data_IF_253279494690
#
_entry.id   IF_253279494690
#
_cell.length_a   1.000
_cell.length_b   1.000
_cell.length_c   1.000
_cell.angle_alpha   90.00
_cell.angle_beta   90.00
_cell.angle_gamma   90.00
#
_symmetry.space_group_name_H-M   'P 1'
#
loop_
_entity.id
_entity.type
_entity.pdbx_description
1 polymer ?
#
# COMPACT_ATOMS: atom_id res chain seq x y z
N UNK A 1 6.42 -13.13 7.03
CA UNK A 1 5.76 -13.48 5.98
C UNK A 1 5.21 -11.65 5.57
N UNK A 2 4.49 -11.98 4.54
CA UNK A 2 4.09 -10.53 3.61
C UNK A 2 2.86 -10.85 2.72
N UNK A 3 2.20 -9.92 2.89
CA UNK A 3 1.49 -10.29 1.56
C UNK A 3 1.76 -9.56 0.36
N UNK A 4 2.16 -10.22 -0.83
CA UNK A 4 2.80 -9.18 -1.91
C UNK A 4 1.68 -9.13 -3.15
N UNK A 5 1.85 -7.77 -3.91
CA UNK A 5 1.01 -7.42 -5.15
C UNK A 5 0.84 -8.97 -5.85
N UNK A 6 -0.69 -8.70 -6.39
CA UNK A 6 -1.28 -9.77 -6.79
C UNK A 6 -0.78 -11.28 -6.67
N UNK A 7 -0.67 -11.31 -5.55
CA UNK A 7 -0.45 -12.74 -5.23
C UNK A 7 -1.40 -13.86 -4.04
N UNK A 8 -1.99 -14.13 -4.27
CA UNK A 8 -3.44 -14.88 -3.45
C UNK A 8 -2.61 -15.56 -2.51
N UNK A 9 -1.82 -16.21 -2.70
CA UNK A 9 -1.10 -17.22 -2.07
C UNK A 9 -0.76 -16.69 -0.72
N UNK A 10 0.21 -15.38 -0.78
CA UNK A 10 0.38 -14.39 0.27
C UNK A 10 -0.46 -14.42 0.94
N UNK A 11 -1.61 -13.76 0.39
CA UNK A 11 -2.62 -13.48 1.26
C UNK A 11 -3.72 -14.25 1.99
N UNK A 12 -3.47 -15.41 1.35
CA UNK A 12 -4.24 -16.62 2.32
C UNK A 12 -3.14 -17.35 3.36
N UNK A 13 -2.05 -16.86 3.43
CA UNK A 13 -0.65 -17.26 3.78
C UNK A 13 -0.94 -16.62 5.18
N UNK A 14 -1.12 -14.88 4.84
CA UNK A 14 -0.84 -14.04 6.14
C UNK A 14 -2.52 -13.91 6.56
N UNK A 15 -3.15 -13.55 6.07
CA UNK A 15 -4.81 -13.79 6.61
C UNK A 15 -5.77 -14.81 6.73
N UNK A 16 -5.25 -16.09 6.30
CA UNK A 16 -6.34 -17.39 6.29
C UNK A 16 -7.04 -17.26 5.08
N UNK A 17 -7.77 -18.08 4.80
CA UNK A 17 -8.60 -19.21 3.56
C UNK A 17 -9.85 -18.62 3.56
N UNK A 18 -10.31 -18.13 4.64
CA UNK A 18 -11.68 -17.38 4.86
C UNK A 18 -11.85 -15.93 4.71
N UNK A 19 -11.34 -15.60 3.77
CA UNK A 19 -11.25 -13.91 3.18
C UNK A 19 -12.96 -13.67 2.50
N UNK A 20 -13.16 -12.57 2.90
CA UNK A 20 -14.61 -12.19 2.24
C UNK A 20 -13.91 -11.82 0.70
N UNK A 21 -14.96 -12.27 -0.41
CA UNK A 21 -14.88 -11.65 -1.83
C UNK A 21 -15.39 -10.61 -2.05
N UNK A 22 -14.65 -9.25 -1.84
CA UNK A 22 -15.02 -7.90 -1.49
C UNK A 22 -14.05 -7.36 -1.97
N UNK A 23 -14.02 -6.04 -3.17
CA UNK A 23 -13.40 -5.25 -4.17
C UNK A 23 -11.87 -4.47 -2.74
N UNK A 24 -12.85 -4.12 -1.83
CA UNK A 24 -11.73 -3.42 -0.45
C UNK A 24 -12.17 -4.34 1.04
N UNK A 25 -10.87 -5.00 1.49
CA UNK A 25 -10.85 -5.56 2.59
C UNK A 25 -9.50 -4.62 3.03
N UNK A 26 -10.20 -3.95 4.79
CA UNK A 26 -9.86 -3.48 5.65
C UNK A 26 -9.43 -4.43 7.17
N UNK A 27 -8.28 -4.41 7.89
CA UNK A 27 -7.42 -4.95 8.48
C UNK A 27 -6.96 -3.71 9.96
N UNK A 28 -7.84 -3.73 11.36
CA UNK A 28 -7.10 -3.43 12.07
C UNK A 28 -5.19 -3.92 12.43
N UNK A 29 -4.68 -2.59 12.88
CA UNK A 29 -3.58 -3.13 13.82
C UNK A 29 -3.47 -3.76 14.86
N UNK A 30 -2.78 -4.55 15.69
CA UNK A 30 -3.13 -4.66 17.06
C UNK A 30 -3.84 -3.94 18.03
N UNK A 31 -3.34 -2.79 17.78
CA UNK A 31 -4.13 -1.80 18.92
C UNK A 31 -5.10 -0.67 18.56
N UNK A 32 -5.35 -1.16 17.15
CA UNK A 32 -6.26 -0.45 16.32
C UNK A 32 -5.82 1.38 16.18
N UNK A 33 -4.53 1.48 16.27
CA UNK A 33 -3.61 2.96 15.41
C UNK A 33 -3.32 2.39 13.99
N UNK A 34 -3.83 1.53 13.19
CA UNK A 34 -3.76 2.11 12.08
C UNK A 34 -4.34 0.95 11.12
N UNK A 35 -5.27 1.40 9.92
CA UNK A 35 -5.80 0.68 9.06
C UNK A 35 -4.76 0.50 8.06
N UNK A 36 -4.83 -0.61 7.54
CA UNK A 36 -4.07 -1.25 6.65
C UNK A 36 -5.73 -1.83 5.63
N UNK A 37 -5.52 -1.42 3.95
CA UNK A 37 -6.44 -1.37 3.58
C UNK A 37 -6.22 -1.95 2.23
N UNK A 38 -6.63 -3.39 1.58
CA UNK A 38 -6.41 -3.91 0.18
C UNK A 38 -6.93 -3.53 -0.46
N UNK A 39 -6.92 -3.18 -2.13
CA UNK A 39 -7.93 -2.94 -2.94
C UNK A 39 -7.77 -3.54 -3.90
N UNK A 40 -8.56 -4.14 -4.78
CA UNK A 40 -8.95 -4.99 -5.50
C UNK A 40 -9.61 -4.39 -6.85
N UNK A 41 -8.80 -4.28 -8.08
CA UNK A 41 -8.85 -3.77 -9.28
C UNK A 41 -9.69 -4.28 -10.32
N UNK A 42 -9.95 -5.25 -9.60
CA UNK A 42 -11.36 -6.32 -10.65
C UNK A 42 -10.09 -7.59 -11.53
N UNK A 43 -11.21 -8.65 -12.16
CA UNK A 43 -10.29 -9.91 -12.64
C UNK A 43 -10.61 -10.98 -12.47
N UNK A 44 -10.19 -11.98 -12.99
CA UNK A 44 -10.53 -13.54 -12.65
C UNK A 44 -10.03 -14.12 -11.50
N UNK A 45 -8.63 -13.65 -10.70
CA UNK A 45 -7.77 -13.91 -9.53
C UNK A 45 -8.61 -13.59 -8.29
N UNK A 46 -9.59 -13.97 -7.49
CA UNK A 46 -9.69 -14.02 -6.32
C UNK A 46 -8.62 -13.95 -5.37
N UNK A 47 -8.54 -12.78 -4.00
CA UNK A 47 -7.59 -12.20 -3.15
C UNK A 47 -6.23 -11.58 -4.27
N UNK A 48 -6.36 -11.86 -5.18
CA UNK A 48 -4.55 -10.64 -5.78
C UNK A 48 -4.88 -9.08 -5.70
N UNK A 49 -4.68 -8.98 -4.52
CA UNK A 49 -4.65 -7.49 -4.57
C UNK A 49 -3.76 -6.52 -5.15
N UNK A 50 -4.05 -5.71 -5.83
CA UNK A 50 -3.75 -4.57 -7.05
C UNK A 50 -2.69 -3.81 -6.14
N UNK A 51 -3.80 -2.47 -4.77
CA UNK A 51 -2.92 -2.09 -3.93
C UNK A 51 -3.18 -2.24 -2.88
N UNK A 52 -2.05 -1.10 -2.00
CA UNK A 52 -2.56 -1.56 -0.58
C UNK A 52 -2.53 0.23 -0.28
N UNK A 53 -3.26 0.56 0.73
CA UNK A 53 -3.67 1.99 1.66
C UNK A 53 -3.48 1.83 3.08
N UNK A 54 -2.27 2.72 3.99
CA UNK A 54 -1.96 2.22 5.25
C UNK A 54 -2.24 3.77 5.87
N UNK A 55 -2.93 3.43 6.59
CA UNK A 55 -3.74 5.11 7.42
C UNK A 55 -3.63 5.02 8.56
N UNK A 56 -3.46 6.00 9.75
CA UNK A 56 -3.51 6.15 10.92
C UNK A 56 -5.33 5.98 11.11
N UNK A 57 -5.58 5.23 12.22
CA UNK A 57 -6.96 4.55 12.17
C UNK A 57 -7.75 5.88 12.69
N UNK A 58 -8.78 6.13 11.93
CA UNK A 58 -10.61 6.33 12.82
C UNK A 58 -10.75 6.17 14.04
N UNK A 59 -11.47 6.05 14.98
CA UNK A 59 -12.24 4.98 15.27
C UNK A 59 -13.68 4.25 15.46
N UNK A 60 -13.72 5.40 14.06
CA UNK A 60 -15.08 4.58 13.26
C UNK A 60 -14.74 4.00 11.97
N UNK A 61 -13.96 3.35 11.77
CA UNK A 61 -13.49 2.81 10.37
C UNK A 61 -13.77 1.17 10.70
N UNK A 62 -14.74 0.73 9.92
CA UNK A 62 -14.74 -0.40 9.88
C UNK A 62 -13.86 -1.48 9.48
N UNK A 63 -13.54 -2.81 10.22
CA UNK A 63 -12.65 -3.61 9.58
C UNK A 63 -12.87 -4.99 9.89
N UNK A 64 -12.24 -5.88 9.19
CA UNK A 64 -13.02 -7.57 8.65
C UNK A 64 -12.39 -8.02 9.88
N UNK A 65 -11.33 -7.96 10.86
CA UNK A 65 -10.61 -7.86 11.72
C UNK A 65 -9.11 -7.34 12.03
N UNK A 66 -8.97 -7.61 13.86
CA UNK A 66 -7.90 -7.35 14.13
C UNK A 66 -7.06 -8.06 14.08
N UNK A 67 -5.48 -7.50 13.43
CA UNK A 67 -4.22 -8.37 12.99
C UNK A 67 -3.30 -8.02 14.44
N UNK A 68 -3.07 -9.03 14.45
CA UNK A 68 -1.89 -9.56 15.79
C UNK A 68 -0.46 -8.51 15.63
N UNK A 69 -0.80 -7.69 14.88
CA UNK A 69 0.86 -6.91 13.88
C UNK A 69 0.73 -5.65 15.12
N UNK A 70 1.85 -4.96 15.58
CA UNK A 70 1.81 -3.82 16.27
C UNK A 70 1.99 -2.68 15.06
N UNK A 71 2.63 -2.74 13.91
CA UNK A 71 1.98 -1.84 12.68
C UNK A 71 2.07 -2.45 11.60
N UNK A 72 2.16 -1.96 10.60
CA UNK A 72 2.13 -2.09 8.97
C UNK A 72 3.48 -1.79 8.83
N UNK A 73 3.97 -2.47 7.90
CA UNK A 73 5.37 -1.92 7.41
C UNK A 73 5.38 -2.68 5.92
N UNK A 74 5.69 -1.96 4.78
CA UNK A 74 6.06 -2.35 3.36
C UNK A 74 7.64 -3.39 3.29
N UNK A 75 7.57 -4.10 2.61
CA UNK A 75 8.53 -5.03 1.94
C UNK A 75 9.96 -4.12 2.24
N UNK A 76 10.22 -2.87 1.79
CA UNK A 76 11.35 -1.78 1.85
C UNK A 76 11.15 -0.92 3.58
N UNK A 77 10.38 -1.39 4.14
CA UNK A 77 10.70 -0.72 5.42
C UNK A 77 9.77 1.08 5.61
N UNK A 78 8.85 0.99 4.57
CA UNK A 78 7.89 1.64 4.98
C UNK A 78 6.80 2.09 6.18
N UNK A 79 7.15 2.86 6.57
CA UNK A 79 5.68 2.86 8.05
C UNK A 79 5.53 3.88 8.31
N UNK A 80 4.25 4.59 8.84
CA UNK A 80 3.69 5.34 9.38
C UNK A 80 4.68 5.98 10.38
N UNK A 81 4.65 7.24 10.61
CA UNK A 81 5.54 8.10 11.59
C UNK A 81 7.43 8.22 10.97
N UNK A 82 7.36 7.83 9.99
CA UNK A 82 9.06 8.28 9.08
C UNK A 82 8.52 9.51 9.11
N UNK A 83 10.08 10.23 8.79
CA UNK A 83 10.15 11.43 8.12
C UNK A 83 10.16 11.60 6.86
N UNK A 84 10.02 12.33 5.71
CA UNK A 84 10.37 12.87 4.49
C UNK A 84 11.83 12.33 4.09
N UNK A 85 12.35 13.00 4.68
CA UNK A 85 13.89 12.82 4.44
C UNK A 85 13.91 10.85 5.06
N UNK A 86 13.88 10.15 5.98
CA UNK A 86 13.98 8.63 5.62
C UNK A 86 13.15 8.18 5.05
N UNK A 87 11.78 8.84 3.77
CA UNK A 87 11.41 7.94 2.88
C UNK A 87 12.39 8.45 1.69
N UNK A 88 12.81 9.24 1.57
CA UNK A 88 13.99 10.01 0.50
C UNK A 88 15.49 8.64 0.70
N UNK A 89 15.45 8.33 1.68
CA UNK A 89 16.37 7.76 2.23
C UNK A 89 16.65 6.38 1.45
N UNK A 90 15.24 5.58 1.38
CA UNK A 90 14.39 4.22 0.50
C UNK A 90 14.38 4.67 -0.69
N UNK A 91 13.75 5.41 -1.28
CA UNK A 91 13.58 5.37 -2.71
C UNK A 91 14.49 6.95 -3.45
N UNK A 92 14.89 7.36 -2.57
CA UNK A 92 15.62 8.14 -3.91
C UNK A 92 14.38 9.50 -3.60
N UNK A 93 15.10 10.73 -4.27
CA UNK A 93 13.90 11.90 -4.45
C UNK A 93 12.87 11.45 -5.00
N UNK A 94 11.85 12.35 -4.55
CA UNK A 94 10.54 11.94 -5.27
C UNK A 94 10.23 12.95 -5.80
N UNK A 95 8.51 13.13 -6.35
CA UNK A 95 8.11 14.58 -6.96
C UNK A 95 7.42 15.13 -5.33
N UNK A 96 7.47 16.30 -4.83
CA UNK A 96 6.89 16.51 -3.74
C UNK A 96 5.42 17.71 -4.15
N UNK A 97 4.63 17.29 -3.72
CA UNK A 97 3.40 18.45 -3.97
C UNK A 97 2.65 18.90 -2.42
N UNK A 98 2.61 19.96 -2.39
CA UNK A 98 2.03 20.62 -1.47
C UNK A 98 0.51 20.99 -1.31
N UNK A 99 -0.37 20.59 -0.20
CA UNK A 99 -1.62 20.82 -0.69
C UNK A 99 -2.03 21.35 1.04
N UNK A 100 -1.90 22.44 1.37
CA UNK A 100 -2.31 23.36 2.94
C UNK A 100 -1.30 23.14 3.08
N UNK A 101 -1.30 22.57 5.10
CA UNK A 101 -0.02 22.33 5.66
C UNK A 101 0.29 20.89 5.23
N UNK A 102 -0.46 19.85 4.04
CA UNK A 102 0.20 18.44 4.13
C UNK A 102 1.65 18.48 2.87
N UNK A 103 2.13 17.68 2.72
CA UNK A 103 2.87 17.78 1.49
C UNK A 103 2.95 15.93 1.21
N UNK A 104 2.59 15.98 0.03
CA UNK A 104 2.26 14.82 -0.59
C UNK A 104 4.03 14.53 -1.33
N UNK A 105 4.36 13.12 -1.30
CA UNK A 105 5.86 12.53 -2.28
C UNK A 105 5.09 11.66 -2.70
N UNK A 106 5.32 12.03 -4.32
CA UNK A 106 4.88 10.86 -5.43
C UNK A 106 6.23 10.29 -5.76
N UNK A 107 6.15 8.80 -6.05
CA UNK A 107 6.79 8.22 -7.27
C UNK A 107 6.28 6.98 -7.83
N UNK A 108 7.01 7.23 -8.94
CA UNK A 108 6.02 6.27 -10.03
C UNK A 108 6.84 5.93 -10.76
N UNK A 109 6.99 4.44 -11.68
CA UNK A 109 7.70 3.83 -12.61
C UNK A 109 6.47 3.55 -13.65
N UNK A 110 6.61 3.82 -14.73
CA UNK A 110 5.73 3.68 -15.93
C UNK A 110 6.32 2.81 -17.17
N UNK A 111 6.09 2.02 -17.67
CA UNK A 111 6.49 1.74 -19.00
C UNK A 111 4.80 0.62 -19.84
N UNK A 112 4.42 1.73 -20.42
CA UNK A 112 3.40 0.93 -21.19
C UNK A 112 3.79 0.23 -22.34
N UNK A 113 4.79 0.14 -22.73
CA UNK A 113 4.89 -1.06 -23.48
C UNK A 113 5.75 -2.50 -23.30
N UNK A 114 5.80 -2.37 -21.94
CA UNK A 114 6.33 -3.46 -20.87
C UNK A 114 7.81 -3.77 -21.51
N UNK A 115 8.49 -2.83 -21.87
CA UNK A 115 9.98 -3.32 -23.05
C UNK A 115 11.37 -2.95 -21.63
N UNK A 116 11.05 -2.29 -20.77
CA UNK A 116 12.74 -1.92 -19.70
C UNK A 116 12.62 -1.78 -18.90
N UNK A 117 11.17 -1.84 -17.82
CA UNK A 117 11.01 -2.47 -16.77
C UNK A 117 10.56 -4.01 -16.43
N UNK A 118 11.70 -5.04 -15.72
CA UNK A 118 11.71 -5.96 -15.40
C UNK A 118 10.63 -6.11 -14.12
N UNK A 119 10.44 -5.10 -13.47
CA UNK A 119 9.43 -5.59 -12.65
C UNK A 119 7.81 -4.68 -12.96
N UNK A 120 7.68 -4.17 -14.03
CA UNK A 120 6.43 -4.03 -14.43
C UNK A 120 5.76 -5.50 -15.31
N UNK A 121 7.21 -6.03 -16.30
CA UNK A 121 6.94 -6.89 -16.92
C UNK A 121 6.64 -8.46 -16.62
N UNK A 122 7.10 -8.52 -14.58
CA UNK A 122 6.52 -9.71 -14.39
C UNK A 122 5.11 -9.72 -13.63
N UNK A 123 5.01 -8.30 -13.42
CA UNK A 123 3.25 -8.33 -13.32
C UNK A 123 2.03 -7.88 -14.04
N UNK A 124 3.07 -7.62 -15.20
CA UNK A 124 1.98 -7.26 -16.59
C UNK A 124 1.15 -5.98 -16.38
N UNK A 125 1.92 -5.18 -16.03
CA UNK A 125 1.22 -3.63 -15.46
C UNK A 125 1.92 -2.41 -16.07
N UNK A 126 1.36 -1.91 -16.84
CA UNK A 126 1.65 -0.72 -17.30
C UNK A 126 2.76 0.27 -16.49
N UNK A 127 1.98 0.69 -15.38
CA UNK A 127 2.49 1.40 -14.31
C UNK A 127 2.43 1.14 -13.01
N UNK A 128 3.31 1.40 -12.13
CA UNK A 128 3.55 1.18 -10.16
C UNK A 128 3.35 2.82 -9.73
N UNK A 129 2.41 2.70 -8.84
CA UNK A 129 2.71 4.49 -8.04
C UNK A 129 3.17 3.99 -6.61
N UNK A 130 3.64 4.83 -5.90
CA UNK A 130 3.56 5.07 -4.36
C UNK A 130 3.49 6.68 -4.14
N UNK A 131 2.03 6.44 -2.92
CA UNK A 131 1.96 8.30 -2.62
C UNK A 131 2.28 8.22 -1.05
N UNK A 132 2.79 9.45 -0.30
CA UNK A 132 3.13 9.20 0.76
C UNK A 132 2.85 10.54 1.51
N UNK A 133 1.72 10.76 1.78
CA UNK A 133 1.20 11.83 2.98
C UNK A 133 1.43 12.03 4.23
N UNK A 134 2.27 13.31 4.54
CA UNK A 134 2.75 13.69 5.32
C UNK A 134 2.11 15.40 6.10
N UNK A 135 2.12 14.95 7.68
CA UNK A 135 1.41 15.86 8.37
C UNK A 135 2.15 15.81 9.60
N UNK A 136 2.25 17.60 9.39
CA UNK A 136 3.59 17.97 10.99
C UNK A 136 4.98 17.20 10.55
N UNK A 137 5.19 16.64 9.45
CA UNK A 137 6.56 16.20 9.39
C UNK A 137 6.77 14.80 9.43
N UNK A 138 5.73 13.97 9.41
CA UNK A 138 5.99 12.45 9.85
C UNK A 138 4.48 11.99 8.69
N UNK A 139 4.84 10.76 8.15
CA UNK A 139 4.25 9.67 7.18
C UNK A 139 3.03 9.68 8.08
N UNK A 140 1.38 10.05 7.43
CA UNK A 140 0.16 9.82 8.11
C UNK A 140 -0.11 9.01 7.34
N UNK A 141 -0.27 8.63 6.43
CA UNK A 141 -0.87 7.68 5.54
C UNK A 141 -0.11 7.73 4.40
N UNK A 142 0.07 6.19 3.06
CA UNK A 142 0.50 6.23 2.06
C UNK A 142 -0.22 4.44 1.51
N UNK A 143 -0.19 4.85 -0.16
CA UNK A 143 -0.74 3.87 -0.83
C UNK A 143 0.32 3.63 -2.24
N UNK A 144 0.54 2.46 -2.24
CA UNK A 144 0.93 1.73 -3.61
C UNK A 144 0.22 0.85 -4.35
N UNK A 145 0.46 0.42 -5.36
CA UNK A 145 -0.03 -0.53 -6.47
C UNK A 145 0.14 -0.30 -7.75
N UNK A 146 -0.26 -1.42 -8.49
CA UNK A 146 -0.60 -0.88 -9.62
C UNK A 146 -2.02 0.20 -10.21
N UNK A 147 -1.71 1.16 -11.19
CA UNK A 147 -2.64 1.99 -11.85
C UNK A 147 -3.23 1.13 -13.01
N UNK A 148 -4.78 1.01 -13.01
CA UNK A 148 -5.08 0.82 -13.93
C UNK A 148 -5.29 1.93 -15.13
N UNK A 149 -5.39 1.61 -16.47
CA UNK A 149 -5.27 2.83 -17.31
C UNK A 149 -6.95 2.65 -17.68
#
# INVERSE_FOLDING_TARGET
SGIFLEDPASTEKVLGKEIPHEEQLAYWNKDRTQLLTLLFHGGDTVHAFAEFKVTQADKNESAIKVLSLPAFITGKGVRLGITQKQLTEIFGQGVEERVGRQSIVHYKIEDIALASSPFLQHYRMPSYYGEYHFEGGKLVEFRFGFELP
#
